data_IF_205472334203
#
_entry.id   IF_205472334203
#
_cell.length_a   1.000
_cell.length_b   1.000
_cell.length_c   1.000
_cell.angle_alpha   90.00
_cell.angle_beta   90.00
_cell.angle_gamma   90.00
#
_symmetry.space_group_name_H-M   'P 1'
#
loop_
_entity.id
_entity.type
_entity.pdbx_description
1 polymer ?
#
# COMPACT_ATOMS: atom_id res chain seq x y z
N UNK A 1 6.68 12.95 22.20
CA UNK A 1 7.06 12.80 20.44
C UNK A 1 7.64 12.42 20.20
N UNK A 2 7.46 11.63 18.93
CA UNK A 2 8.77 10.69 18.38
C UNK A 2 8.04 11.05 16.86
N UNK A 3 9.01 11.98 15.94
CA UNK A 3 8.69 12.17 14.30
C UNK A 3 9.81 11.68 13.82
N UNK A 4 9.34 10.81 12.28
CA UNK A 4 9.94 10.65 11.60
C UNK A 4 10.02 11.53 10.20
N UNK A 5 10.86 12.64 10.38
CA UNK A 5 11.04 14.03 9.45
C UNK A 5 10.79 14.06 8.19
N UNK A 6 11.67 12.75 7.69
CA UNK A 6 12.08 12.66 6.54
C UNK A 6 12.21 11.49 5.95
N UNK A 7 11.42 10.22 5.39
CA UNK A 7 11.69 9.19 4.90
C UNK A 7 11.15 8.98 3.47
N UNK A 8 11.68 7.94 3.23
CA UNK A 8 11.40 7.35 1.94
C UNK A 8 12.68 6.34 1.25
N UNK A 9 12.23 5.33 0.25
CA UNK A 9 13.18 4.70 -0.72
C UNK A 9 14.31 4.94 -0.26
N UNK A 10 14.59 6.17 -1.12
CA UNK A 10 16.16 6.74 -1.56
C UNK A 10 17.01 6.62 -0.95
N UNK A 11 18.51 5.81 -0.95
CA UNK A 11 19.17 5.82 -0.62
C UNK A 11 20.46 6.92 -1.14
N UNK A 12 20.06 8.18 -0.83
CA UNK A 12 20.60 9.25 -1.09
C UNK A 12 22.30 9.45 -0.57
N UNK A 13 23.67 9.93 -1.53
CA UNK A 13 24.97 9.79 -1.03
C UNK A 13 25.53 8.24 -1.17
N UNK A 14 24.88 7.51 -1.90
CA UNK A 14 25.27 6.12 -2.10
C UNK A 14 25.33 5.79 -3.37
N UNK A 15 26.03 4.67 -4.00
CA UNK A 15 25.77 3.68 -5.56
C UNK A 15 24.73 3.50 -5.62
N UNK A 16 23.99 3.50 -4.92
CA UNK A 16 22.57 2.61 -5.05
C UNK A 16 21.84 3.76 -4.91
N UNK A 17 21.66 4.79 -5.31
CA UNK A 17 21.02 6.05 -5.26
C UNK A 17 20.29 6.00 -6.52
N UNK A 18 20.97 6.08 -7.74
CA UNK A 18 20.16 5.56 -9.26
C UNK A 18 19.09 4.58 -8.70
N UNK A 19 19.41 3.03 -7.98
CA UNK A 19 18.59 2.29 -8.47
C UNK A 19 17.66 2.66 -7.46
N UNK A 20 17.61 3.12 -6.27
CA UNK A 20 16.45 3.54 -5.37
C UNK A 20 15.74 4.59 -5.91
N UNK A 21 15.68 5.30 -6.97
CA UNK A 21 15.08 6.18 -7.64
C UNK A 21 14.48 5.37 -8.56
N UNK A 22 14.78 4.10 -9.26
CA UNK A 22 14.09 3.16 -9.98
C UNK A 22 13.21 2.87 -9.48
N UNK A 23 13.81 2.34 -8.42
CA UNK A 23 12.42 1.62 -7.22
C UNK A 23 11.70 2.17 -7.04
N UNK A 24 11.47 3.70 -6.62
CA UNK A 24 10.44 4.40 -5.82
C UNK A 24 9.58 4.46 -7.04
N UNK A 25 9.90 4.29 -8.54
CA UNK A 25 8.86 4.44 -9.45
C UNK A 25 8.31 3.70 -9.94
N UNK A 26 8.35 2.23 -9.55
CA UNK A 26 7.83 1.04 -9.53
C UNK A 26 6.59 0.33 -8.15
N UNK A 27 6.44 -0.48 -8.73
CA UNK A 27 5.46 -1.47 -7.33
C UNK A 27 5.84 -1.57 -5.94
N UNK A 28 7.34 -1.98 -6.41
CA UNK A 28 7.74 -1.80 -5.13
C UNK A 28 8.10 -0.75 -4.14
N UNK A 29 8.16 0.88 -4.76
CA UNK A 29 8.42 1.67 -4.22
C UNK A 29 6.45 1.79 -3.64
N UNK A 30 5.72 1.70 -3.82
CA UNK A 30 4.25 1.73 -3.89
C UNK A 30 3.92 0.70 -2.60
N UNK A 31 4.28 -0.36 -2.49
CA UNK A 31 3.95 -1.31 -1.54
C UNK A 31 5.71 -1.16 -0.53
N UNK A 32 6.09 -0.49 -0.65
CA UNK A 32 7.26 -0.07 0.24
C UNK A 32 6.76 1.38 1.01
N UNK A 33 6.16 2.09 0.43
CA UNK A 33 5.51 3.11 1.22
C UNK A 33 4.33 2.54 1.92
N UNK A 34 3.42 1.99 1.59
CA UNK A 34 2.41 1.26 2.41
C UNK A 34 2.96 0.88 3.32
N UNK A 35 3.58 -0.80 3.23
CA UNK A 35 4.03 -2.06 4.36
C UNK A 35 4.74 -0.71 5.26
N UNK A 36 5.62 0.39 5.02
CA UNK A 36 5.91 1.13 6.46
C UNK A 36 5.22 1.88 6.76
N UNK A 37 4.15 2.52 6.21
CA UNK A 37 3.06 3.30 6.63
C UNK A 37 2.09 2.47 8.65
N UNK A 38 1.90 1.09 7.55
CA UNK A 38 1.29 -0.26 8.04
C UNK A 38 2.01 -0.80 9.22
N UNK A 39 3.48 -0.81 9.52
CA UNK A 39 4.38 -1.59 10.11
C UNK A 39 4.50 -0.11 11.45
N UNK A 40 4.79 0.86 11.24
CA UNK A 40 4.45 2.39 12.15
C UNK A 40 3.43 2.61 12.64
N UNK A 41 2.51 1.92 12.29
CA UNK A 41 0.78 2.76 13.05
C UNK A 41 0.97 1.88 14.22
N UNK A 42 1.29 0.63 14.71
CA UNK A 42 1.28 0.42 16.06
C UNK A 42 2.51 0.43 16.78
N UNK A 43 3.87 1.56 16.18
CA UNK A 43 4.89 1.82 16.53
C UNK A 43 4.65 3.08 17.82
N UNK A 44 5.90 3.27 18.24
CA UNK A 44 5.42 4.54 18.85
C UNK A 44 5.69 5.57 18.57
N UNK A 45 6.26 6.06 17.09
CA UNK A 45 5.79 7.01 15.95
C UNK A 45 4.52 7.98 16.08
N UNK A 46 4.58 8.74 16.49
CA UNK A 46 3.42 9.85 16.64
C UNK A 46 3.19 10.61 15.13
N UNK A 47 4.28 10.83 14.47
CA UNK A 47 4.20 11.26 12.60
C UNK A 47 5.22 10.65 11.84
N UNK A 48 4.93 10.16 10.60
CA UNK A 48 5.38 10.22 9.36
C UNK A 48 5.40 11.28 8.38
N UNK A 49 6.67 11.74 7.86
CA UNK A 49 6.75 12.53 7.08
C UNK A 49 7.50 12.45 6.03
N UNK A 50 6.85 12.49 4.81
CA UNK A 50 7.36 11.35 3.44
C UNK A 50 7.90 12.67 2.87
N UNK A 51 8.73 12.12 2.29
CA UNK A 51 10.35 13.15 1.05
C UNK A 51 10.10 12.60 0.68
N UNK A 52 9.70 13.24 -0.94
CA UNK A 52 8.27 14.20 -0.86
C UNK A 52 7.59 14.24 -1.78
N UNK A 53 6.46 14.67 -1.71
CA UNK A 53 5.39 15.15 -2.59
C UNK A 53 5.54 15.87 -4.08
N UNK A 54 6.62 16.41 -4.12
CA UNK A 54 6.59 17.36 -4.82
C UNK A 54 6.73 16.77 -6.49
N UNK A 55 5.70 17.50 -7.42
CA UNK A 55 6.01 16.81 -8.72
C UNK A 55 7.23 16.46 -9.25
N UNK A 56 7.81 18.39 -9.08
CA UNK A 56 9.04 17.88 -10.28
C UNK A 56 10.59 17.02 -9.32
N UNK A 57 10.69 17.10 -8.28
CA UNK A 57 11.60 16.16 -7.63
C UNK A 57 11.70 14.45 -8.11
N UNK A 58 12.67 13.77 -8.38
CA UNK A 58 13.29 12.28 -8.25
C UNK A 58 12.94 11.69 -7.47
N UNK A 59 12.27 12.15 -6.27
CA UNK A 59 12.33 11.44 -4.85
C UNK A 59 10.91 11.55 -4.55
N UNK A 60 10.27 12.40 -5.32
CA UNK A 60 8.68 11.73 -5.02
C UNK A 60 7.70 10.36 -4.85
N UNK A 61 8.10 9.46 -5.98
CA UNK A 61 7.71 8.46 -6.39
C UNK A 61 6.43 8.54 -6.39
N UNK A 62 5.39 9.35 -6.11
CA UNK A 62 4.14 9.53 -6.66
C UNK A 62 3.99 9.96 -8.27
N UNK A 63 5.09 10.38 -8.31
CA UNK A 63 4.99 11.06 -9.84
C UNK A 63 6.26 10.87 -10.72
N UNK A 64 5.73 11.00 -12.15
CA UNK A 64 7.07 10.80 -12.66
C UNK A 64 7.69 11.96 -13.08
N UNK A 65 8.66 12.78 -12.75
CA UNK A 65 9.56 14.08 -13.07
C UNK A 65 9.08 14.54 -14.16
N UNK A 66 8.60 15.89 -14.72
CA UNK A 66 8.07 16.25 -16.04
C UNK A 66 7.15 15.85 -17.01
N UNK A 67 6.76 14.40 -16.74
CA UNK A 67 5.72 14.29 -17.47
C UNK A 67 4.15 14.38 -16.51
N UNK A 68 4.31 14.28 -14.98
CA UNK A 68 3.75 14.24 -13.96
C UNK A 68 2.83 12.90 -14.17
N UNK A 69 3.18 11.52 -15.12
CA UNK A 69 2.13 10.79 -15.28
C UNK A 69 2.00 9.92 -13.62
N UNK A 70 1.21 9.31 -13.18
CA UNK A 70 0.54 9.28 -11.86
C UNK A 70 1.78 7.33 -11.61
N UNK A 71 2.54 7.47 -10.50
CA UNK A 71 3.35 6.00 -10.23
C UNK A 71 2.47 5.49 -9.22
N UNK A 72 2.83 4.35 -9.08
CA UNK A 72 2.46 3.20 -7.91
C UNK A 72 2.11 3.97 -6.69
N UNK A 73 3.34 4.76 -5.95
CA UNK A 73 3.63 4.91 -4.69
C UNK A 73 2.29 6.01 -4.61
N UNK A 74 1.64 6.68 -5.76
CA UNK A 74 0.50 7.88 -5.20
C UNK A 74 -0.91 7.19 -4.77
N UNK A 75 -0.98 5.95 -5.72
CA UNK A 75 -2.24 5.04 -5.06
C UNK A 75 -1.73 4.12 -3.81
N UNK A 76 -0.25 3.92 -3.51
CA UNK A 76 -0.37 3.13 -2.08
C UNK A 76 -1.00 4.49 -1.15
N UNK A 77 -0.51 6.04 -1.55
CA UNK A 77 -1.03 6.74 -0.66
C UNK A 77 -2.48 7.30 -0.49
N UNK A 78 -2.80 6.78 -1.74
CA UNK A 78 -4.23 7.54 -1.55
C UNK A 78 -5.24 6.45 -0.98
N UNK A 79 -4.66 5.28 -1.34
CA UNK A 79 -5.60 4.05 -0.02
C UNK A 79 -5.28 3.81 1.05
N UNK A 80 -4.15 4.45 1.47
CA UNK A 80 -4.17 4.69 2.81
C UNK A 80 -4.51 6.28 3.12
N UNK A 81 -4.84 7.08 2.60
CA UNK A 81 -5.68 8.39 2.22
C UNK A 81 -6.85 7.83 2.45
N UNK A 82 -7.92 7.11 2.09
CA UNK A 82 -8.68 6.28 1.86
C UNK A 82 -9.34 5.46 3.30
N UNK A 83 -8.11 5.09 3.88
CA UNK A 83 -8.22 4.28 4.71
C UNK A 83 -8.34 5.22 6.42
N UNK A 84 -7.36 5.70 6.34
CA UNK A 84 -7.11 6.51 7.45
C UNK A 84 -8.50 7.52 7.60
N UNK A 85 -9.14 8.00 6.95
CA UNK A 85 -10.56 9.39 6.88
C UNK A 85 -11.31 8.24 6.94
N UNK A 86 -11.28 6.87 6.89
CA UNK A 86 -12.67 6.02 7.01
C UNK A 86 -13.16 5.92 8.16
N UNK A 87 -12.17 5.45 9.52
CA UNK A 87 -12.92 5.79 10.69
C UNK A 87 -11.56 4.96 11.77
N UNK A 88 -12.01 4.40 12.58
CA UNK A 88 -11.45 3.59 13.83
C UNK A 88 -10.33 2.31 13.45
N UNK A 89 -9.28 2.64 13.50
CA UNK A 89 -8.38 1.27 13.07
C UNK A 89 -9.45 0.07 14.21
N UNK A 90 -9.34 -1.22 13.34
CA UNK A 90 -9.84 -2.34 14.06
C UNK A 90 -8.55 -3.51 13.60
N UNK A 91 -8.82 -4.73 14.71
CA UNK A 91 -8.15 -6.27 14.33
C UNK A 91 -8.05 -6.33 13.03
N UNK A 92 -6.84 -6.21 12.47
CA UNK A 92 -6.92 -7.24 11.18
C UNK A 92 -5.62 -8.12 11.46
N UNK A 93 -5.49 -9.52 10.74
CA UNK A 93 -4.51 -10.14 10.72
C UNK A 93 -4.02 -11.11 9.61
N UNK A 94 -2.59 -11.68 9.24
CA UNK A 94 -2.59 -12.10 8.50
C UNK A 94 -1.51 -13.19 8.58
N UNK A 95 -1.38 -14.46 8.09
CA UNK A 95 -0.22 -15.22 8.77
C UNK A 95 0.84 -15.44 7.58
N UNK A 96 0.94 -14.84 6.59
CA UNK A 96 2.01 -14.52 5.52
C UNK A 96 3.04 -13.01 6.48
N UNK A 97 4.32 -13.67 6.31
CA UNK A 97 5.21 -12.56 6.48
C UNK A 97 5.72 -11.01 5.74
N UNK A 98 5.21 -11.71 4.83
CA UNK A 98 5.45 -10.65 3.49
C UNK A 98 4.24 -9.86 3.09
N UNK A 99 2.99 -9.96 3.87
CA UNK A 99 1.94 -9.02 3.72
C UNK A 99 1.86 -8.63 5.46
N UNK A 100 1.35 -7.09 5.16
CA UNK A 100 0.86 -6.25 5.87
C UNK A 100 -0.54 -5.95 5.82
N UNK A 101 -1.18 -5.91 7.21
CA UNK A 101 -2.59 -5.80 6.98
C UNK A 101 -2.91 -4.27 7.79
N UNK A 102 -3.81 -3.56 7.66
CA UNK A 102 -4.67 -2.36 8.34
C UNK A 102 -5.97 -2.58 7.91
N UNK A 103 -6.77 -2.11 9.37
CA UNK A 103 -8.17 -2.14 8.98
C UNK A 103 -8.96 -0.97 9.87
N UNK A 104 -9.82 -0.47 9.25
CA UNK A 104 -10.48 0.84 9.84
C UNK A 104 -11.94 0.10 9.82
N UNK A 105 -12.70 0.37 10.53
CA UNK A 105 -13.77 0.81 10.58
C UNK A 105 -15.06 2.05 10.75
N UNK A 106 -15.71 2.21 10.08
CA UNK A 106 -16.84 3.74 10.13
C UNK A 106 -17.55 3.84 10.71
N UNK A 107 -18.16 4.91 11.45
CA UNK A 107 -19.45 5.24 12.14
C UNK A 107 -20.64 4.34 11.34
N UNK A 108 -20.86 4.38 10.32
CA UNK A 108 -21.98 3.52 9.87
C UNK A 108 -21.98 1.94 9.50
N UNK A 109 -20.90 1.55 10.44
CA UNK A 109 -20.23 0.02 10.57
C UNK A 109 -20.34 -0.55 9.28
N UNK A 110 -18.90 0.38 8.46
CA UNK A 110 -18.32 -0.64 7.14
C UNK A 110 -17.18 -0.74 7.59
N UNK A 111 -16.38 -1.69 6.93
CA UNK A 111 -15.04 -1.59 6.88
C UNK A 111 -14.14 -1.44 5.69
N UNK A 112 -12.96 -1.58 5.81
CA UNK A 112 -11.92 -0.84 4.75
C UNK A 112 -10.70 -1.91 5.66
N UNK A 113 -10.13 -2.43 4.52
CA UNK A 113 -9.08 -3.56 4.60
C UNK A 113 -8.05 -2.81 3.46
N UNK A 114 -6.78 -2.45 4.18
CA UNK A 114 -5.16 -2.12 3.32
C UNK A 114 -4.71 -3.53 3.60
N UNK A 115 -4.16 -3.88 2.54
CA UNK A 115 -3.45 -5.32 2.29
C UNK A 115 -1.99 -5.10 1.33
N UNK A 116 -1.05 -4.95 1.87
CA UNK A 116 0.07 -4.88 1.19
C UNK A 116 0.53 -6.05 1.37
N UNK A 117 0.92 -6.72 -0.10
CA UNK A 117 2.91 -7.34 -0.46
C UNK A 117 3.88 -6.77 -0.50
N UNK A 118 4.83 -6.77 0.13
CA UNK A 118 6.26 -6.08 -0.05
C UNK A 118 7.54 -7.17 -0.06
N UNK A 119 8.12 -7.24 -1.02
CA UNK A 119 9.25 -8.28 -0.71
C UNK A 119 10.41 -7.20 -0.89
N UNK A 120 11.34 -6.89 -0.27
CA UNK A 120 12.58 -6.48 -0.53
C UNK A 120 13.78 -7.32 -1.46
N UNK A 121 13.58 -8.56 -1.48
CA UNK A 121 14.62 -9.41 -2.09
C UNK A 121 14.12 -9.64 -3.43
N UNK A 122 14.58 -8.60 -4.87
CA UNK A 122 14.30 -8.37 -5.90
C UNK A 122 14.01 -9.92 -6.77
N UNK A 123 14.69 -11.33 -6.04
CA UNK A 123 14.64 -12.26 -6.64
C UNK A 123 13.39 -12.85 -6.71
N UNK A 124 12.59 -12.06 -5.66
CA UNK A 124 11.18 -13.19 -5.39
C UNK A 124 10.49 -12.84 -6.52
N UNK A 125 10.09 -13.66 -7.56
CA UNK A 125 8.72 -12.77 -8.64
C UNK A 125 7.91 -14.21 -8.77
N UNK A 126 7.56 -14.60 -7.42
CA UNK A 126 6.20 -15.20 -7.18
C UNK A 126 4.99 -14.45 -7.46
N UNK A 127 4.18 -15.40 -7.20
CA UNK A 127 2.70 -14.91 -7.49
C UNK A 127 2.06 -15.48 -6.47
N UNK A 128 1.34 -15.14 -4.98
CA UNK A 128 0.38 -15.19 -4.15
C UNK A 128 -0.63 -15.28 -3.91
N UNK A 129 -1.78 -16.28 -4.26
CA UNK A 129 -3.32 -16.27 -3.61
C UNK A 129 -3.30 -15.94 -2.29
N UNK A 130 -3.85 -15.31 -2.10
CA UNK A 130 -3.86 -14.40 -0.84
C UNK A 130 -5.76 -14.71 -0.56
N UNK A 131 -5.96 -15.51 0.12
CA UNK A 131 -7.25 -15.73 0.79
C UNK A 131 -7.79 -14.55 1.57
N UNK A 132 -8.98 -14.00 1.30
CA UNK A 132 -9.59 -13.06 2.41
C UNK A 132 -11.03 -13.37 2.62
N UNK A 133 -11.12 -13.74 3.80
CA UNK A 133 -12.37 -13.85 4.52
C UNK A 133 -13.25 -12.82 5.09
N UNK A 134 -14.68 -12.39 4.19
CA UNK A 134 -15.35 -11.59 4.55
C UNK A 134 -15.77 -11.62 6.09
N UNK A 135 -15.62 -10.82 6.81
CA UNK A 135 -15.99 -10.92 8.21
C UNK A 135 -17.84 -10.96 8.21
N UNK A 136 -18.12 -11.90 9.36
CA UNK A 136 -19.19 -11.79 9.20
C UNK A 136 -20.51 -10.56 9.41
N UNK A 137 -21.26 -10.65 8.78
CA UNK A 137 -22.39 -9.43 8.70
C UNK A 137 -22.36 -8.64 7.76
N UNK A 138 -20.78 -8.98 7.15
CA UNK A 138 -20.94 -7.95 6.18
C UNK A 138 -20.72 -8.61 4.59
N UNK A 139 -20.55 -7.86 3.37
CA UNK A 139 -20.63 -8.37 2.12
C UNK A 139 -19.44 -7.54 1.32
N UNK A 140 -19.00 -8.11 0.77
CA UNK A 140 -17.54 -7.57 -0.16
C UNK A 140 -18.65 -6.37 -1.22
N UNK A 141 -17.52 -5.21 -0.82
CA UNK A 141 -18.17 -3.82 -2.04
C UNK A 141 -17.16 -3.87 -3.04
N UNK A 142 -16.40 -3.53 -2.72
CA UNK A 142 -15.52 -3.31 -3.98
C UNK A 142 -14.04 -4.13 -3.67
N UNK A 143 -12.89 -4.65 -4.57
CA UNK A 143 -11.44 -4.36 -4.30
C UNK A 143 -11.18 -3.42 -5.52
N UNK A 144 -9.75 -2.82 -5.39
CA UNK A 144 -8.85 -2.12 -5.46
C UNK A 144 -7.64 -2.71 -5.48
N UNK A 145 -7.11 -2.60 -6.69
CA UNK A 145 -5.48 -3.33 -6.57
C UNK A 145 -4.35 -2.19 -7.44
N UNK A 146 -3.00 -1.93 -7.12
CA UNK A 146 -2.30 -1.23 -7.56
C UNK A 146 -0.96 -2.56 -7.54
N UNK A 147 -0.22 -2.76 -8.93
CA UNK A 147 0.64 -3.30 -8.96
C UNK A 147 1.41 -3.48 -10.24
N UNK A 148 2.09 -4.85 -10.92
CA UNK A 148 3.14 -4.20 -12.05
C UNK A 148 2.02 -3.55 -13.15
N UNK A 149 1.07 -4.00 -13.49
CA UNK A 149 -0.40 -3.90 -14.47
C UNK A 149 -0.29 -2.46 -15.03
N UNK A 150 -0.37 -1.94 -16.27
CA UNK A 150 -0.27 -0.96 -16.84
C UNK A 150 -1.99 -0.12 -15.95
N UNK A 151 -2.67 -0.52 -15.66
CA UNK A 151 -3.43 -0.03 -15.16
C UNK A 151 -3.46 0.34 -13.53
N UNK A 152 -2.84 1.28 -12.56
CA UNK A 152 -2.59 1.65 -11.42
C UNK A 152 -3.42 1.50 -10.59
N UNK A 153 -4.80 1.68 -11.00
CA UNK A 153 -5.94 1.37 -9.71
C UNK A 153 -7.08 0.21 -10.32
N UNK A 154 -7.06 -0.58 -10.45
CA UNK A 154 -7.65 -1.85 -11.19
C UNK A 154 -8.49 -2.18 -10.14
N UNK A 155 -9.77 -1.68 -10.39
CA UNK A 155 -10.98 -2.41 -9.64
C UNK A 155 -11.65 -3.65 -10.31
N UNK A 156 -11.54 -4.90 -9.41
CA UNK A 156 -11.79 -6.31 -9.55
C UNK A 156 -12.98 -6.36 -9.44
N UNK A 157 -13.73 -7.73 -10.15
CA UNK A 157 -14.86 -7.74 -10.07
C UNK A 157 -14.90 -9.27 -9.22
N UNK A 158 -15.16 -9.41 -8.12
CA UNK A 158 -15.10 -10.26 -7.21
C UNK A 158 -16.48 -10.25 -6.35
N UNK A 159 -17.22 -11.71 -6.10
CA UNK A 159 -17.92 -12.00 -5.50
C UNK A 159 -17.98 -13.02 -3.96
N UNK A 160 -18.67 -13.11 -3.41
CA UNK A 160 -18.54 -14.56 -2.21
C UNK A 160 -18.32 -13.97 -1.12
N UNK A 161 -18.62 -14.95 0.15
CA UNK A 161 -18.02 -14.46 1.09
C UNK A 161 -16.70 -14.94 1.52
N UNK A 162 -16.02 -15.51 0.70
CA UNK A 162 -14.42 -15.52 0.57
C UNK A 162 -14.07 -15.70 -0.42
N UNK A 163 -13.12 -14.81 -0.90
CA UNK A 163 -12.54 -14.81 -2.04
C UNK A 163 -10.71 -14.65 -2.21
N UNK A 164 -10.35 -15.18 -3.61
CA UNK A 164 -9.17 -15.10 -3.59
C UNK A 164 -8.58 -14.03 -4.44
N UNK A 165 -7.23 -13.34 -3.31
CA UNK A 165 -6.72 -12.24 -4.38
C UNK A 165 -5.36 -12.69 -4.75
N UNK A 166 -4.99 -12.53 -6.15
CA UNK A 166 -3.93 -12.63 -6.52
C UNK A 166 -3.23 -11.63 -6.75
N UNK A 167 -1.78 -11.67 -5.79
CA UNK A 167 -0.89 -10.86 -5.55
C UNK A 167 0.83 -11.09 -6.01
N UNK A 168 0.94 -10.26 -6.64
CA UNK A 168 2.45 -9.85 -7.20
C UNK A 168 2.69 -9.81 -5.92
N UNK A 169 4.77 -10.10 -6.31
CA UNK A 169 5.73 -10.06 -5.03
C UNK A 169 5.71 -8.50 -4.29
N UNK A 170 5.11 -7.32 -5.08
CA UNK A 170 5.09 -6.27 -4.49
C UNK A 170 3.62 -5.57 -5.19
N UNK A 171 2.31 -5.33 -3.99
CA UNK A 171 1.04 -5.18 -4.41
C UNK A 171 0.57 -4.59 -3.03
N UNK A 172 -0.33 -3.25 -3.69
CA UNK A 172 -1.41 -2.74 -2.42
C UNK A 172 -2.36 -2.98 -2.77
N UNK A 173 -3.62 -3.55 -2.11
CA UNK A 173 -5.33 -3.73 -2.74
C UNK A 173 -5.98 -3.03 -1.04
N UNK A 174 -6.77 -1.81 -1.84
CA UNK A 174 -7.88 -1.44 -0.98
C UNK A 174 -9.11 -2.27 -0.65
N UNK A 175 -9.68 -3.10 0.04
CA UNK A 175 -11.18 -3.44 0.06
C UNK A 175 -12.05 -3.13 1.17
N UNK A 176 -13.32 -3.13 0.89
CA UNK A 176 -14.61 -2.28 1.19
C UNK A 176 -15.54 -3.80 1.46
N UNK A 177 -15.83 -3.52 2.82
CA UNK A 177 -17.15 -4.22 3.05
C UNK A 177 -18.49 -3.08 3.70
N UNK A 178 -19.52 -3.55 3.13
CA UNK A 178 -20.72 -3.33 3.54
C UNK A 178 -21.76 -4.28 4.26
#
# INVERSE_FOLDING_TARGET
EQFLNEWNYVQSWTDEYPNSIRVMASPKGGAFVCAAMQDCQNSPLDMLMYYDLRPNTTWNGAFMPHTYDILPAYWALYYWAELADFGTQVKSDCTEKDIYTTAARSADDKLRLLLTRYNEDDSVKDIKEVTVSVPQGYRLASVRLTDSQKELDRKLEITGDTFTLIMESNAVALIEFL
#
